data_IF_034740126306
#
_entry.id   IF_034740126306
#
_cell.length_a   1.000
_cell.length_b   1.000
_cell.length_c   1.000
_cell.angle_alpha   90.00
_cell.angle_beta   90.00
_cell.angle_gamma   90.00
#
_symmetry.space_group_name_H-M   'P 1'
#
loop_
_entity.id
_entity.type
_entity.pdbx_description
1 polymer ?
#
# COMPACT_ATOMS: atom_id res chain seq x y z
N UNK A 1 0.77 41.98 1.70
CA UNK A 1 1.26 41.14 2.49
C UNK A 1 2.33 39.76 2.65
N UNK A 2 3.42 39.87 3.74
CA UNK A 2 4.35 38.83 3.19
C UNK A 2 3.59 37.07 3.95
N UNK A 3 3.55 36.07 2.82
CA UNK A 3 2.79 35.16 3.39
C UNK A 3 2.99 34.65 4.50
N UNK A 4 2.46 34.54 5.64
CA UNK A 4 2.96 33.79 6.95
C UNK A 4 3.52 32.68 6.48
N UNK A 5 4.45 32.18 7.16
CA UNK A 5 4.74 30.34 6.82
C UNK A 5 3.86 29.78 7.72
N UNK A 6 3.23 28.64 7.13
CA UNK A 6 2.89 27.59 7.74
C UNK A 6 3.24 26.52 8.10
N UNK A 7 3.70 26.17 9.05
CA UNK A 7 4.55 24.83 9.81
C UNK A 7 3.54 24.07 9.99
N UNK A 8 3.51 22.42 9.73
CA UNK A 8 2.53 21.53 10.23
C UNK A 8 3.70 20.46 10.92
N UNK A 9 3.74 20.40 12.48
CA UNK A 9 3.89 19.63 12.99
C UNK A 9 3.36 18.24 13.19
N UNK A 10 3.97 16.94 12.69
CA UNK A 10 3.02 15.35 12.76
C UNK A 10 3.73 14.54 12.58
N UNK A 11 2.91 13.46 12.95
CA UNK A 11 3.98 11.77 12.62
C UNK A 11 2.60 11.13 12.32
N UNK A 12 2.47 10.88 10.94
CA UNK A 12 1.96 9.85 10.11
C UNK A 12 1.45 8.69 11.18
N UNK A 13 2.00 8.14 12.34
CA UNK A 13 1.18 7.33 13.60
C UNK A 13 0.47 8.05 13.83
N UNK A 14 0.37 9.30 14.01
CA UNK A 14 -1.11 9.73 14.60
C UNK A 14 -2.27 9.58 13.85
N UNK A 15 -3.31 9.96 14.23
CA UNK A 15 -5.10 9.38 13.61
C UNK A 15 -5.22 11.07 13.01
N UNK A 16 -4.99 11.94 14.27
CA UNK A 16 -5.27 13.29 13.54
C UNK A 16 -4.34 13.99 13.17
N UNK A 17 -3.25 13.41 12.70
CA UNK A 17 -1.61 14.23 12.10
C UNK A 17 -2.49 13.05 10.79
N UNK A 18 -2.70 12.40 10.42
CA UNK A 18 -3.23 11.35 9.22
C UNK A 18 -4.18 12.40 8.04
N UNK A 19 -4.87 12.81 9.23
CA UNK A 19 -6.44 13.42 8.72
C UNK A 19 -5.68 15.09 8.27
N UNK A 20 -5.04 15.73 8.77
CA UNK A 20 -4.45 17.44 8.28
C UNK A 20 -3.42 17.13 7.26
N UNK A 21 -3.19 15.69 7.33
CA UNK A 21 -1.85 15.76 6.25
C UNK A 21 -2.67 16.03 5.11
N UNK A 22 -3.63 14.98 4.97
CA UNK A 22 -4.18 14.48 3.60
C UNK A 22 -5.32 15.79 3.51
N UNK A 23 -5.85 16.32 4.33
CA UNK A 23 -6.76 17.66 3.75
C UNK A 23 -5.60 18.68 3.08
N UNK A 24 -4.23 19.03 3.70
CA UNK A 24 -3.78 20.10 3.76
C UNK A 24 -3.26 19.74 2.39
N UNK A 25 -2.63 18.58 1.90
CA UNK A 25 -2.06 17.88 0.46
C UNK A 25 -3.46 17.85 -0.50
N UNK A 26 -4.33 17.75 -0.26
CA UNK A 26 -5.66 17.91 -1.23
C UNK A 26 -6.33 19.25 -1.25
N UNK A 27 -6.20 20.37 -0.76
CA UNK A 27 -6.26 21.65 -0.70
C UNK A 27 -5.28 22.19 -1.15
N UNK A 28 -4.34 22.05 -1.36
CA UNK A 28 -2.35 22.32 -1.60
C UNK A 28 -2.28 23.59 -0.71
N UNK A 29 -2.71 23.76 0.14
CA UNK A 29 -1.88 25.10 0.97
C UNK A 29 -0.80 24.83 1.35
N UNK A 30 0.17 25.99 1.13
CA UNK A 30 1.48 25.55 1.10
C UNK A 30 1.66 25.40 2.74
N UNK A 31 2.62 24.52 3.08
CA UNK A 31 2.76 24.20 4.44
C UNK A 31 4.44 23.89 4.31
N UNK A 32 5.33 24.23 5.63
CA UNK A 32 6.46 23.35 5.93
C UNK A 32 6.10 22.01 6.44
N UNK A 33 6.98 21.08 6.40
CA UNK A 33 6.72 19.41 6.74
C UNK A 33 7.96 19.83 8.31
N UNK A 34 7.24 19.08 9.10
CA UNK A 34 8.18 19.62 10.51
C UNK A 34 7.65 17.88 10.98
N UNK A 35 8.07 16.84 10.47
CA UNK A 35 7.63 14.99 11.17
C UNK A 35 8.98 15.46 12.69
N UNK A 36 7.75 14.56 13.83
CA UNK A 36 7.70 14.74 14.97
C UNK A 36 7.77 13.20 15.30
N UNK A 37 9.43 11.94 15.35
CA UNK A 37 8.78 10.82 15.85
C UNK A 37 8.10 10.58 17.04
N UNK A 38 7.39 10.41 17.23
CA UNK A 38 6.59 10.19 18.35
C UNK A 38 6.77 8.66 18.89
N UNK A 39 7.66 7.49 18.37
CA UNK A 39 8.10 6.36 18.88
C UNK A 39 9.45 6.47 19.17
N UNK A 40 9.89 8.08 19.31
CA UNK A 40 11.05 8.69 19.91
C UNK A 40 10.61 9.64 21.46
N UNK A 41 9.89 9.99 21.43
CA UNK A 41 8.91 10.89 22.59
C UNK A 41 9.71 12.10 22.23
N UNK A 42 10.36 12.46 20.68
CA UNK A 42 10.46 13.78 20.68
C UNK A 42 9.93 14.87 20.59
N UNK A 43 7.80 14.52 20.88
CA UNK A 43 7.03 15.53 21.05
C UNK A 43 6.78 15.71 22.76
N UNK A 44 7.72 15.44 23.46
CA UNK A 44 8.38 15.12 25.00
C UNK A 44 9.58 16.14 25.37
N UNK A 45 9.90 16.27 24.39
CA UNK A 45 11.33 17.00 24.60
C UNK A 45 10.87 18.25 25.21
N UNK A 46 12.18 18.82 26.49
CA UNK A 46 11.91 20.30 26.71
C UNK A 46 11.77 21.46 25.58
N UNK A 47 12.47 20.93 24.51
CA UNK A 47 12.12 22.16 23.35
C UNK A 47 11.07 22.08 22.71
N UNK A 48 10.50 21.01 22.48
CA UNK A 48 8.96 20.70 22.12
C UNK A 48 8.11 20.85 22.62
N UNK A 49 8.04 21.31 24.26
CA UNK A 49 6.99 21.70 24.76
C UNK A 49 7.06 23.08 24.84
N UNK A 50 8.36 23.32 25.20
CA UNK A 50 8.46 24.72 25.63
C UNK A 50 8.49 25.87 23.90
N UNK A 51 8.50 25.15 23.25
CA UNK A 51 9.30 26.27 21.86
C UNK A 51 7.71 25.83 20.49
N UNK A 52 7.05 24.71 20.44
CA UNK A 52 6.46 24.09 20.00
C UNK A 52 4.85 23.93 20.28
N UNK A 53 4.56 23.20 21.00
CA UNK A 53 3.43 22.93 21.58
C UNK A 53 3.48 22.37 23.22
N UNK A 54 2.40 23.39 23.93
CA UNK A 54 2.43 23.55 25.21
C UNK A 54 1.86 22.09 25.89
N UNK A 55 1.37 21.14 24.97
CA UNK A 55 0.79 20.11 25.71
C UNK A 55 1.37 19.07 25.29
N UNK A 56 2.66 18.94 24.29
CA UNK A 56 3.40 18.16 23.78
C UNK A 56 2.40 16.87 23.03
N UNK A 57 1.32 17.34 22.35
CA UNK A 57 0.63 16.68 21.28
C UNK A 57 1.06 16.57 19.87
N UNK A 58 0.00 16.06 19.20
CA UNK A 58 0.54 16.06 17.37
C UNK A 58 -0.99 16.02 16.93
N UNK A 59 -0.85 16.50 16.22
CA UNK A 59 -0.48 17.38 15.45
C UNK A 59 -0.82 18.84 15.74
N UNK A 60 0.10 19.77 15.73
CA UNK A 60 -0.15 21.14 15.67
C UNK A 60 0.88 21.71 14.80
N UNK A 61 0.49 23.47 14.70
CA UNK A 61 0.48 24.07 13.75
C UNK A 61 1.47 25.53 13.99
N UNK A 62 2.51 25.96 13.25
CA UNK A 62 3.24 27.36 13.71
C UNK A 62 2.32 27.96 12.43
N UNK A 63 1.85 29.48 12.68
CA UNK A 63 1.43 30.21 11.07
C UNK A 63 1.95 31.72 11.84
N UNK A 64 3.42 31.68 11.20
CA UNK A 64 3.82 32.82 11.90
C UNK A 64 4.13 32.73 12.67
N UNK A 65 4.05 33.68 14.30
CA UNK A 65 4.26 33.50 15.62
C UNK A 65 2.63 33.08 16.19
N UNK A 66 1.58 32.45 15.55
CA UNK A 66 0.84 31.83 16.30
C UNK A 66 0.93 30.38 16.20
N UNK A 67 1.07 30.16 17.25
CA UNK A 67 0.55 28.50 17.70
C UNK A 67 -0.53 27.79 17.75
N UNK A 68 -0.91 26.93 17.42
CA UNK A 68 -2.20 26.08 17.47
C UNK A 68 -2.06 24.29 17.59
N UNK A 69 -2.76 23.96 18.17
CA UNK A 69 -3.04 22.69 18.87
C UNK A 69 -4.21 21.95 18.58
N UNK A 70 -4.62 21.15 18.64
CA UNK A 70 -6.24 20.09 18.31
C UNK A 70 -6.61 20.35 17.00
N UNK A 71 -6.22 18.58 16.53
CA UNK A 71 -7.24 19.16 15.13
C UNK A 71 -8.20 19.47 14.53
N UNK A 72 -8.85 19.50 15.03
CA UNK A 72 -10.20 20.22 14.50
C UNK A 72 -10.12 21.60 14.99
N UNK A 73 -9.31 22.09 15.88
CA UNK A 73 -9.46 23.31 16.13
C UNK A 73 -8.46 23.84 14.64
N UNK A 74 -7.62 23.37 14.53
CA UNK A 74 -6.34 23.62 13.32
C UNK A 74 -7.40 23.46 11.94
N UNK A 75 -7.92 22.43 11.86
CA UNK A 75 -9.07 22.63 10.87
C UNK A 75 -9.76 23.47 10.68
N UNK A 76 -10.73 24.36 11.48
CA UNK A 76 -11.42 25.47 11.77
C UNK A 76 -10.73 26.50 11.76
N UNK A 77 -9.35 26.84 12.17
CA UNK A 77 -8.76 27.82 11.79
C UNK A 77 -8.26 27.73 10.36
N UNK A 78 -7.79 26.66 9.47
CA UNK A 78 -7.38 27.06 8.27
C UNK A 78 -8.16 27.18 7.65
N UNK A 79 -9.71 26.60 7.67
CA UNK A 79 -10.22 26.86 6.41
C UNK A 79 -11.32 28.55 6.58
N UNK A 80 -10.87 29.60 7.43
CA UNK A 80 -11.19 30.61 8.13
C UNK A 80 -9.86 31.30 7.33
N UNK A 81 -8.62 30.96 7.34
CA UNK A 81 -7.26 31.61 6.80
C UNK A 81 -7.20 31.21 5.16
N UNK A 82 -7.31 30.27 5.10
CA UNK A 82 -7.19 29.80 3.82
C UNK A 82 -8.41 29.65 3.36
N UNK A 83 -8.74 30.01 1.32
CA UNK A 83 -9.83 29.64 0.60
C UNK A 83 -9.20 27.79 -0.05
N UNK A 84 -10.00 27.62 0.19
CA UNK A 84 -10.54 25.57 -0.53
C UNK A 84 -11.71 25.45 -0.63
N UNK A 85 -11.93 24.33 -1.69
CA UNK A 85 -13.02 23.87 -1.80
C UNK A 85 -14.32 23.59 -0.48
N UNK A 86 -15.16 24.14 -0.78
CA UNK A 86 -15.96 24.27 0.01
C UNK A 86 -16.96 23.02 0.74
N UNK A 87 -16.38 21.76 -0.27
CA UNK A 87 -16.96 20.33 0.29
C UNK A 87 -16.34 19.84 1.42
N UNK A 88 -15.04 20.44 1.55
CA UNK A 88 -14.39 20.18 3.09
C UNK A 88 -15.15 20.47 4.04
N UNK A 89 -15.40 21.82 4.28
CA UNK A 89 -16.00 22.46 5.62
C UNK A 89 -17.38 23.46 4.63
N UNK A 90 -18.76 22.79 4.39
CA UNK A 90 -20.16 23.65 3.85
C UNK A 90 -20.02 25.04 4.36
N UNK A 91 -20.33 26.18 3.73
CA UNK A 91 -21.18 27.16 3.94
C UNK A 91 -22.64 27.17 4.49
N UNK A 92 -23.53 25.98 3.99
CA UNK A 92 -24.11 26.35 4.13
C UNK A 92 -24.65 26.00 5.68
N UNK A 93 -25.77 26.74 6.62
CA UNK A 93 -25.27 26.30 8.23
C UNK A 93 -26.25 24.85 8.78
N UNK A 94 -26.58 24.75 7.55
CA UNK A 94 -27.24 23.07 8.68
C UNK A 94 -26.24 21.72 7.95
N UNK A 95 -25.69 22.12 6.41
CA UNK A 95 -24.44 21.10 6.30
C UNK A 95 -23.58 20.92 6.96
N UNK A 96 -22.92 22.18 7.35
CA UNK A 96 -21.60 22.85 8.18
C UNK A 96 -21.75 21.93 9.67
N UNK A 97 -23.33 22.28 10.25
CA UNK A 97 -23.82 22.10 11.60
C UNK A 97 -23.49 20.33 11.90
N UNK A 98 -23.92 19.65 10.39
CA UNK A 98 -23.66 18.27 10.33
C UNK A 98 -22.15 17.61 10.40
N UNK A 99 -21.63 18.19 10.15
CA UNK A 99 -20.17 18.04 9.89
C UNK A 99 -19.13 18.38 10.92
N UNK A 100 -20.19 19.72 11.59
CA UNK A 100 -19.37 19.69 13.02
C UNK A 100 -19.92 18.60 14.13
N UNK A 101 -21.66 18.47 13.99
CA UNK A 101 -21.45 17.08 14.98
C UNK A 101 -20.82 15.91 15.39
N UNK A 102 -20.28 15.72 13.78
CA UNK A 102 -19.50 14.65 13.74
C UNK A 102 -18.34 14.82 14.41
N UNK A 103 -17.67 16.29 13.83
CA UNK A 103 -16.32 16.65 14.73
C UNK A 103 -16.20 16.21 16.16
N UNK A 104 -17.38 16.54 16.32
CA UNK A 104 -17.35 16.95 17.79
C UNK A 104 -17.85 15.41 18.76
N UNK A 105 -18.80 14.52 17.99
CA UNK A 105 -18.87 13.24 18.63
C UNK A 105 -17.94 11.98 18.34
N UNK A 106 -17.03 12.38 17.16
CA UNK A 106 -16.14 11.35 17.04
C UNK A 106 -15.04 11.15 18.69
N UNK A 107 -14.72 12.75 19.13
CA UNK A 107 -13.88 12.64 20.35
C UNK A 107 -14.14 11.64 21.45
N UNK A 108 -14.84 11.54 22.05
CA UNK A 108 -15.77 10.35 22.79
C UNK A 108 -15.89 9.23 22.16
N UNK A 109 -16.38 8.74 20.67
CA UNK A 109 -16.45 7.47 20.18
C UNK A 109 -15.43 6.79 19.35
N UNK A 110 -15.44 6.87 17.92
CA UNK A 110 -14.52 6.13 17.36
C UNK A 110 -13.47 6.31 17.19
N UNK A 111 -12.83 7.73 17.75
CA UNK A 111 -11.46 8.09 18.12
C UNK A 111 -11.49 7.67 19.08
N UNK A 112 -12.05 7.47 20.65
CA UNK A 112 -11.14 6.81 21.67
C UNK A 112 -11.42 5.66 21.55
N UNK A 113 -12.44 5.00 21.09
CA UNK A 113 -12.67 3.62 20.96
C UNK A 113 -11.54 2.71 20.44
N UNK A 114 -11.63 3.11 19.15
CA UNK A 114 -9.89 2.51 18.24
C UNK A 114 -8.82 3.06 18.62
N UNK A 115 -8.39 4.39 19.53
CA UNK A 115 -7.07 4.51 20.04
C UNK A 115 -6.81 3.59 21.25
N UNK A 116 -7.94 3.53 22.18
CA UNK A 116 -7.80 2.30 23.11
C UNK A 116 -7.36 1.39 22.83
N UNK A 117 -8.79 0.81 22.20
CA UNK A 117 -7.36 -0.57 21.42
C UNK A 117 -6.45 -0.70 20.84
N UNK A 118 -6.42 0.36 20.00
CA UNK A 118 -4.81 0.24 19.52
C UNK A 118 -3.88 0.30 20.49
N UNK A 119 -3.66 1.39 21.52
CA UNK A 119 -3.13 1.58 22.86
C UNK A 119 -2.94 0.34 23.46
N UNK A 120 -4.29 -0.39 24.11
CA UNK A 120 -3.94 -1.42 24.72
C UNK A 120 -3.03 -2.56 24.33
N UNK A 121 -3.67 -3.06 22.64
CA UNK A 121 -3.07 -4.14 22.49
C UNK A 121 -2.02 -4.10 21.26
N UNK A 122 -1.51 -3.11 21.02
CA UNK A 122 -0.04 -2.57 20.39
C UNK A 122 0.81 -1.63 20.90
N UNK A 123 0.46 -0.41 21.36
CA UNK A 123 1.78 -0.12 21.90
C UNK A 123 2.22 -0.36 23.57
N UNK A 124 0.98 -1.17 24.75
CA UNK A 124 1.56 -1.52 25.78
C UNK A 124 2.40 -2.06 25.29
N UNK A 125 2.17 -3.59 24.80
CA UNK A 125 3.28 -5.06 24.94
C UNK A 125 4.27 -4.22 23.58
N UNK A 126 4.29 -3.37 23.19
CA UNK A 126 5.37 -2.54 22.42
C UNK A 126 6.61 -2.09 23.27
N UNK A 127 5.99 -1.65 24.38
CA UNK A 127 6.81 -1.08 25.55
C UNK A 127 7.03 -1.84 26.71
N UNK A 128 7.17 -3.30 26.60
CA UNK A 128 7.35 -4.05 27.40
C UNK A 128 6.43 -4.10 28.46
N UNK A 129 5.17 -3.46 28.35
CA UNK A 129 4.50 -3.62 29.70
C UNK A 129 3.31 -4.74 30.00
N UNK A 130 2.79 -5.26 30.62
CA UNK A 130 1.72 -6.17 30.98
C UNK A 130 0.13 -5.42 30.09
N UNK A 131 -0.26 -6.94 29.63
CA UNK A 131 -1.47 -6.88 29.28
C UNK A 131 -2.37 -7.19 29.43
N UNK A 132 -3.57 -6.69 30.37
CA UNK A 132 -4.79 -7.50 30.71
C UNK A 132 -5.57 -7.78 29.48
N UNK A 133 -5.58 -8.88 29.49
CA UNK A 133 -6.49 -9.55 28.42
C UNK A 133 -8.27 -9.31 28.68
N UNK A 134 -8.95 -9.16 29.84
CA UNK A 134 -10.07 -9.06 30.30
C UNK A 134 -10.44 -7.28 29.27
N UNK A 135 -9.39 -6.54 29.90
CA UNK A 135 -9.72 -4.97 29.87
C UNK A 135 -9.74 -4.93 28.02
N UNK A 136 -8.57 -5.76 27.08
CA UNK A 136 -8.09 -6.10 25.83
C UNK A 136 -9.75 -6.50 25.35
N UNK A 137 -9.91 -7.65 25.30
CA UNK A 137 -11.31 -7.43 24.91
C UNK A 137 -12.72 -6.92 25.31
N UNK A 138 -12.97 -6.02 26.63
CA UNK A 138 -13.75 -5.14 26.84
C UNK A 138 -13.88 -4.02 25.72
N UNK A 139 -12.71 -3.47 25.39
CA UNK A 139 -12.15 -2.22 24.59
C UNK A 139 -12.25 -3.06 23.05
N UNK A 140 -12.34 -4.02 22.99
CA UNK A 140 -12.41 -4.65 21.19
C UNK A 140 -13.79 -4.44 21.47
N UNK A 141 -14.64 -4.71 22.45
CA UNK A 141 -16.48 -4.83 22.21
C UNK A 141 -16.60 -3.53 21.75
N UNK A 142 -16.35 -2.80 22.63
CA UNK A 142 -16.61 -1.33 22.51
C UNK A 142 -16.40 -0.79 21.45
N UNK A 143 -15.01 -0.93 20.95
CA UNK A 143 -14.65 -0.52 19.32
C UNK A 143 -15.98 -1.24 18.37
N UNK A 144 -16.38 -2.13 18.59
CA UNK A 144 -17.41 -2.83 17.80
C UNK A 144 -18.30 -2.42 17.96
N UNK A 145 -18.95 -2.11 18.98
CA UNK A 145 -20.08 -1.06 19.05
C UNK A 145 -20.21 0.05 18.61
N UNK A 146 -19.32 0.67 18.51
CA UNK A 146 -19.30 1.71 17.98
C UNK A 146 -19.04 2.23 16.61
N UNK A 147 -18.29 0.80 16.07
CA UNK A 147 -18.42 1.07 14.79
C UNK A 147 -19.85 0.47 13.84
N UNK A 148 -20.67 -0.25 14.86
CA UNK A 148 -21.97 -0.57 14.52
C UNK A 148 -23.01 0.43 14.57
N UNK A 149 -22.56 1.53 15.49
CA UNK A 149 -23.02 2.67 15.54
C UNK A 149 -22.95 3.86 14.42
N UNK A 150 -21.55 3.65 14.42
CA UNK A 150 -21.17 4.14 13.19
C UNK A 150 -21.83 3.71 12.02
N UNK A 151 -21.80 2.89 11.57
CA UNK A 151 -22.55 2.26 10.73
C UNK A 151 -23.89 2.60 10.64
N UNK A 152 -24.31 2.37 11.35
CA UNK A 152 -26.31 2.93 11.23
C UNK A 152 -26.44 4.12 11.52
N UNK A 153 -25.62 5.00 12.35
CA UNK A 153 -26.09 6.47 12.46
C UNK A 153 -25.34 7.45 11.22
N UNK A 154 -24.41 7.23 11.31
CA UNK A 154 -23.51 8.10 9.89
C UNK A 154 -23.62 7.43 8.86
N UNK A 155 -23.47 6.42 8.40
CA UNK A 155 -24.10 5.94 7.42
C UNK A 155 -24.97 5.28 6.52
N UNK A 156 -25.88 5.70 7.83
CA UNK A 156 -27.60 5.23 7.76
C UNK A 156 -27.53 4.29 6.87
N UNK A 157 -27.42 3.36 7.48
CA UNK A 157 -27.11 1.69 6.89
C UNK A 157 -26.46 1.49 5.21
N UNK A 158 -25.71 2.41 5.15
CA UNK A 158 -25.00 2.98 3.61
C UNK A 158 -26.08 3.70 2.69
N UNK A 159 -27.40 4.12 3.02
CA UNK A 159 -28.04 5.23 2.61
C UNK A 159 -27.38 6.30 2.32
N UNK A 160 -26.80 7.16 3.00
CA UNK A 160 -25.48 8.18 2.65
C UNK A 160 -24.29 7.63 2.58
N UNK A 161 -23.74 8.48 1.40
CA UNK A 161 -22.70 8.59 0.36
C UNK A 161 -21.24 8.56 1.43
N UNK A 162 -21.43 9.71 2.75
CA UNK A 162 -20.89 10.24 3.26
C UNK A 162 -21.46 10.26 4.70
N UNK A 163 -20.02 10.65 5.70
CA UNK A 163 -20.61 10.68 7.21
C UNK A 163 -21.70 12.19 7.59
N UNK A 164 -21.36 13.19 6.69
CA UNK A 164 -22.34 14.61 6.89
C UNK A 164 -23.05 14.55 5.52
N UNK A 165 -23.53 13.81 5.48
CA UNK A 165 -24.25 13.54 3.74
C UNK A 165 -23.98 13.18 2.40
N UNK A 166 -24.28 14.18 1.46
CA UNK A 166 -24.09 13.49 -0.32
C UNK A 166 -22.75 13.82 -0.80
N UNK A 167 -21.61 14.66 -0.14
CA UNK A 167 -20.62 15.08 -0.43
C UNK A 167 -19.65 14.55 0.42
N UNK A 168 -18.19 14.48 0.15
CA UNK A 168 -17.48 13.91 0.83
C UNK A 168 -16.60 15.32 1.90
N UNK A 169 -16.65 15.26 3.46
CA UNK A 169 -15.90 16.48 3.93
C UNK A 169 -14.77 15.95 4.87
N UNK A 170 -14.66 16.76 5.48
CA UNK A 170 -13.40 16.83 6.71
C UNK A 170 -13.57 15.90 7.51
N UNK A 171 -15.04 15.60 7.77
CA UNK A 171 -15.45 14.81 8.87
C UNK A 171 -15.37 13.04 8.60
N UNK A 172 -15.21 12.47 7.19
CA UNK A 172 -15.27 11.63 6.32
C UNK A 172 -13.60 11.11 6.19
N UNK A 173 -12.65 12.13 6.47
CA UNK A 173 -11.49 11.95 6.10
C UNK A 173 -10.74 11.63 7.98
N UNK A 174 -11.50 12.76 8.82
CA UNK A 174 -11.24 12.44 10.40
C UNK A 174 -11.43 10.84 10.86
N UNK A 175 -13.02 10.38 10.29
CA UNK A 175 -13.30 8.85 10.70
C UNK A 175 -12.71 7.93 9.66
N UNK A 176 -11.67 8.32 8.91
CA UNK A 176 -11.69 7.19 7.96
C UNK A 176 -9.80 7.21 8.67
N UNK A 177 -9.40 7.87 8.82
CA UNK A 177 -7.79 7.50 9.37
C UNK A 177 -8.22 7.30 11.29
N UNK A 178 -9.26 7.29 11.31
CA UNK A 178 -9.28 6.95 13.30
C UNK A 178 -9.68 5.21 13.37
N UNK A 179 -10.71 4.77 11.76
CA UNK A 179 -10.92 3.66 11.78
C UNK A 179 -10.08 2.84 11.06
N UNK A 180 -8.57 3.42 10.08
CA UNK A 180 -7.34 2.53 10.16
C UNK A 180 -6.92 2.02 11.28
N UNK A 181 -6.80 2.43 12.11
CA UNK A 181 -5.56 2.65 13.21
C UNK A 181 -5.93 1.11 14.36
N UNK A 182 -7.14 0.46 14.17
CA UNK A 182 -7.35 -1.19 14.83
C UNK A 182 -6.47 -2.20 14.01
N UNK A 183 -6.39 -1.69 12.73
CA UNK A 183 -5.30 -2.51 11.78
C UNK A 183 -3.87 -2.67 12.33
N UNK A 184 -3.11 -2.02 13.20
CA UNK A 184 -2.08 -2.15 13.50
C UNK A 184 -2.02 -3.49 14.37
N UNK A 185 -3.14 -3.42 15.03
CA UNK A 185 -4.12 -4.30 16.33
C UNK A 185 -4.63 -5.44 15.89
N UNK A 186 -4.64 -5.48 14.53
CA UNK A 186 -4.80 -7.22 13.92
C UNK A 186 -5.98 -7.02 13.96
N UNK A 187 -6.81 -5.81 14.41
CA UNK A 187 -8.59 -6.33 13.65
C UNK A 187 -8.74 -5.30 12.13
N UNK A 188 -9.33 -5.64 11.71
CA UNK A 188 -9.73 -5.23 10.48
C UNK A 188 -11.44 -4.62 10.59
N UNK A 189 -11.80 -3.10 10.81
CA UNK A 189 -12.97 -2.79 10.75
C UNK A 189 -13.77 -3.24 9.53
N UNK A 190 -13.71 -2.93 8.37
CA UNK A 190 -13.77 -3.58 7.34
C UNK A 190 -14.96 -5.40 7.27
N UNK A 191 -14.48 -6.19 8.00
CA UNK A 191 -14.55 -7.45 7.93
C UNK A 191 -16.25 -7.18 9.03
N UNK A 192 -17.27 -7.85 7.92
CA UNK A 192 -18.37 -8.12 8.65
C UNK A 192 -19.37 -6.85 8.13
N UNK A 193 -18.63 -6.24 7.66
CA UNK A 193 -19.35 -4.12 7.43
C UNK A 193 -19.30 -3.98 6.74
N UNK A 194 -20.04 -4.04 5.23
CA UNK A 194 -19.84 -3.47 4.07
C UNK A 194 -20.42 -2.81 3.99
N UNK A 195 -20.82 -1.70 4.59
CA UNK A 195 -21.18 -0.10 4.55
C UNK A 195 -20.08 0.27 4.32
N UNK A 196 -19.85 0.01 6.37
CA UNK A 196 -18.55 0.60 6.56
C UNK A 196 -17.07 0.39 4.78
N UNK A 197 -17.19 -0.62 4.94
CA UNK A 197 -16.00 -0.93 3.83
C UNK A 197 -16.45 -0.44 2.52
N UNK A 198 -17.28 0.07 2.05
CA UNK A 198 -18.09 0.87 0.76
C UNK A 198 -17.51 1.76 1.01
N UNK A 199 -18.09 3.02 2.01
CA UNK A 199 -17.65 4.00 2.48
C UNK A 199 -16.10 4.12 2.71
N UNK A 200 -15.65 3.90 3.58
CA UNK A 200 -13.78 4.05 3.40
C UNK A 200 -12.95 3.62 2.46
N UNK A 201 -13.97 2.93 1.10
CA UNK A 201 -13.35 2.68 -0.31
C UNK A 201 -13.25 4.05 -1.02
N UNK A 202 -14.70 4.58 -0.76
CA UNK A 202 -14.97 6.06 -1.19
C UNK A 202 -14.18 7.28 -0.83
N UNK A 203 -13.57 7.40 0.49
CA UNK A 203 -13.59 8.06 0.88
C UNK A 203 -11.48 8.17 0.44
N UNK A 204 -11.14 7.03 0.88
CA UNK A 204 -9.85 6.69 0.11
C UNK A 204 -9.55 6.83 -1.81
N UNK A 205 -10.36 6.20 -2.16
CA UNK A 205 -10.51 7.17 -3.70
C UNK A 205 -10.49 8.42 -3.99
N UNK A 206 -11.60 9.49 -3.38
CA UNK A 206 -11.80 10.71 -3.45
C UNK A 206 -10.44 11.46 -2.44
N UNK A 207 -9.28 10.87 -2.27
CA UNK A 207 -8.41 11.61 -1.49
C UNK A 207 -7.10 11.22 -1.46
N UNK A 208 -6.98 10.13 -2.33
CA UNK A 208 -6.15 9.25 -3.07
C UNK A 208 -5.20 10.60 -3.87
N UNK A 209 -3.72 10.59 -4.11
CA UNK A 209 -2.51 9.22 -3.45
C UNK A 209 -2.44 9.71 -1.90
N UNK A 210 -2.67 10.74 -1.63
CA UNK A 210 -2.56 11.26 -0.38
C UNK A 210 -3.05 10.69 0.61
N UNK A 211 -4.05 9.35 0.88
CA UNK A 211 -4.63 8.69 1.67
C UNK A 211 -3.61 7.35 2.13
N UNK A 212 -3.53 6.44 0.72
CA UNK A 212 -2.22 5.52 0.65
C UNK A 212 -0.91 5.98 1.30
N UNK A 213 -0.46 7.58 0.98
CA UNK A 213 0.53 8.13 1.46
C UNK A 213 0.59 8.34 3.09
N UNK A 214 -0.39 8.87 3.64
CA UNK A 214 -0.50 8.69 5.16
C UNK A 214 -0.65 7.64 5.98
N UNK A 215 -1.29 6.62 5.24
CA UNK A 215 -1.40 5.17 5.92
C UNK A 215 -0.08 4.52 5.77
N UNK A 216 0.43 4.69 4.80
CA UNK A 216 1.62 3.69 4.49
C UNK A 216 2.70 3.29 5.76
N UNK A 217 2.57 3.82 6.93
CA UNK A 217 3.50 3.47 8.26
C UNK A 217 2.57 2.65 8.85
N UNK A 218 1.09 2.67 9.06
CA UNK A 218 0.30 1.57 9.00
C UNK A 218 0.14 0.46 8.82
N UNK A 219 0.23 0.35 7.38
CA UNK A 219 0.08 -0.92 6.68
C UNK A 219 1.82 -1.51 7.01
N UNK A 220 2.66 -1.32 7.26
CA UNK A 220 3.93 -1.29 7.51
C UNK A 220 3.89 -2.35 9.24
N UNK A 221 2.85 -1.87 9.74
CA UNK A 221 2.82 -2.75 11.00
C UNK A 221 1.31 -3.36 10.88
N UNK A 222 0.58 -3.03 10.47
CA UNK A 222 -0.58 -3.79 10.61
C UNK A 222 -0.27 -5.90 10.01
N UNK A 223 -0.67 -6.89 10.85
CA UNK A 223 -0.55 -8.07 10.67
C UNK A 223 -1.10 -8.68 9.38
N UNK A 224 0.32 -9.63 8.97
CA UNK A 224 0.09 -10.20 7.81
C UNK A 224 -0.89 -10.66 7.37
N UNK A 225 -2.12 -11.03 8.33
CA UNK A 225 -3.44 -11.88 7.65
C UNK A 225 -4.27 -10.96 7.40
N UNK A 226 -4.29 -9.29 7.69
CA UNK A 226 -5.34 -8.35 7.30
C UNK A 226 -4.84 -8.27 5.76
N UNK A 227 -5.74 -8.20 4.74
CA UNK A 227 -5.57 -7.74 3.26
C UNK A 227 -4.74 -6.53 2.88
N UNK A 228 -3.55 -6.59 2.45
CA UNK A 228 -3.22 -5.41 1.55
C UNK A 228 -3.05 -5.23 -0.06
N UNK A 229 -3.16 -4.36 -0.44
CA UNK A 229 -3.83 -4.28 -2.06
C UNK A 229 -1.95 -5.07 -2.78
N UNK A 230 -2.61 -5.66 -3.71
CA UNK A 230 -1.60 -6.37 -4.96
C UNK A 230 -0.77 -5.02 -5.64
N UNK A 231 0.63 -5.58 -5.97
CA UNK A 231 1.26 -4.65 -6.34
C UNK A 231 1.59 -5.55 -7.23
N UNK A 232 1.96 -5.44 -8.92
CA UNK A 232 3.21 -6.04 -9.52
C UNK A 232 4.30 -5.65 -9.26
N UNK A 233 4.81 -7.37 -8.91
CA UNK A 233 6.56 -7.23 -7.70
C UNK A 233 7.55 -6.65 -8.85
N UNK A 234 7.19 -6.82 -10.07
CA UNK A 234 8.49 -6.76 -11.54
C UNK A 234 8.69 -4.91 -11.49
N UNK A 235 7.28 -4.53 -12.07
CA UNK A 235 7.22 -3.27 -12.15
C UNK A 235 7.47 -2.34 -10.93
N UNK A 236 6.92 -2.73 -9.44
CA UNK A 236 7.17 -2.19 -8.68
C UNK A 236 8.50 -2.24 -8.09
N UNK A 237 9.31 -3.03 -8.52
CA UNK A 237 10.67 -3.27 -7.86
C UNK A 237 11.51 -2.48 -9.03
N UNK A 238 11.49 -1.98 -10.54
CA UNK A 238 12.09 -1.47 -11.37
C UNK A 238 11.84 0.10 -11.13
N UNK A 239 10.82 0.45 -10.94
CA UNK A 239 10.46 1.94 -10.78
C UNK A 239 11.02 2.12 -9.65
N UNK A 240 11.25 1.51 -8.10
CA UNK A 240 11.78 2.12 -6.88
C UNK A 240 13.29 2.38 -6.88
N UNK A 241 13.50 1.30 -7.82
CA UNK A 241 15.00 0.65 -7.53
C UNK A 241 15.54 1.88 -9.12
N UNK A 242 15.22 2.30 -9.47
CA UNK A 242 15.25 3.55 -11.09
C UNK A 242 15.03 4.47 -10.38
N UNK A 243 14.23 4.88 -9.72
CA UNK A 243 14.05 5.96 -8.77
C UNK A 243 12.87 7.03 -9.86
N UNK A 244 12.33 6.25 -10.91
CA UNK A 244 11.27 6.88 -11.71
C UNK A 244 9.96 7.34 -11.25
N UNK A 245 9.48 8.75 -11.27
CA UNK A 245 8.80 9.46 -10.34
C UNK A 245 7.27 8.53 -10.97
N UNK A 246 6.28 8.24 -9.88
CA UNK A 246 4.93 7.44 -10.44
C UNK A 246 4.00 7.53 -9.04
N UNK A 247 3.02 8.00 -9.42
CA UNK A 247 1.62 7.55 -8.54
C UNK A 247 0.90 6.20 -8.49
N UNK A 248 1.15 5.67 -7.37
CA UNK A 248 1.10 4.08 -7.06
C UNK A 248 -1.03 4.15 -7.32
N UNK A 249 -2.25 3.72 -8.27
CA UNK A 249 -3.34 3.29 -8.01
C UNK A 249 -3.32 1.76 -7.87
N UNK A 250 -3.73 1.47 -6.77
CA UNK A 250 -3.77 0.09 -6.41
C UNK A 250 -5.13 -0.08 -6.93
N UNK A 251 -5.32 -1.41 -7.35
CA UNK A 251 -6.85 -1.76 -8.31
C UNK A 251 -6.92 -3.04 -7.03
N UNK A 252 -8.01 -3.17 -6.57
CA UNK A 252 -8.43 -4.57 -5.58
C UNK A 252 -9.22 -5.58 -6.69
N UNK A 253 -8.41 -6.45 -6.88
CA UNK A 253 -8.45 -7.91 -7.87
C UNK A 253 -9.78 -8.88 -6.97
N UNK A 254 -9.68 -8.87 -6.18
CA UNK A 254 -10.93 -9.41 -5.09
C UNK A 254 -11.80 -8.87 -5.08
N UNK A 255 -12.36 -7.66 -5.54
CA UNK A 255 -13.66 -7.23 -5.03
C UNK A 255 -13.76 -6.82 -6.90
N UNK A 256 -13.03 -7.43 -7.85
CA UNK A 256 -13.49 -6.55 -9.29
C UNK A 256 -12.65 -5.64 -9.82
N UNK A 257 -12.38 -4.68 -8.68
CA UNK A 257 -12.54 -3.28 -9.34
C UNK A 257 -11.50 -3.33 -10.83
N UNK A 258 -11.02 -4.08 -11.21
CA UNK A 258 -10.59 -4.09 -12.95
C UNK A 258 -11.75 -4.30 -13.78
N UNK A 259 -12.83 -5.44 -13.14
CA UNK A 259 -13.42 -5.29 -14.24
C UNK A 259 -14.77 -4.27 -14.48
N UNK A 260 -14.64 -2.96 -13.47
CA UNK A 260 -15.88 -1.80 -13.63
C UNK A 260 -15.04 -0.96 -15.40
N UNK A 261 -16.29 -0.68 -15.42
CA UNK A 261 -15.98 0.71 -16.64
C UNK A 261 -15.35 1.29 -16.87
N UNK A 262 -15.11 2.50 -15.42
CA UNK A 262 -13.76 3.25 -15.06
C UNK A 262 -12.89 2.33 -15.19
N UNK A 263 -12.71 1.30 -14.39
CA UNK A 263 -11.07 0.42 -14.95
C UNK A 263 -11.16 0.41 -16.52
N UNK A 264 -11.69 -0.29 -17.21
CA UNK A 264 -11.63 -0.69 -18.53
C UNK A 264 -11.62 0.60 -19.30
N UNK A 265 -11.92 1.85 -19.23
CA UNK A 265 -11.60 3.12 -19.99
C UNK A 265 -9.94 3.17 -19.69
N UNK A 266 -9.32 3.11 -18.36
CA UNK A 266 -7.91 2.75 -18.00
C UNK A 266 -7.15 1.71 -18.70
N UNK A 267 -7.84 0.83 -19.19
CA UNK A 267 -7.07 -0.41 -19.56
C UNK A 267 -8.01 -1.13 -19.64
N UNK A 268 -8.03 -1.00 -21.36
CA UNK A 268 -8.91 -2.17 -22.16
C UNK A 268 -9.06 -3.47 -21.54
N UNK A 269 -8.00 -3.93 -21.88
CA UNK A 269 -7.78 -5.66 -21.20
C UNK A 269 -8.11 -5.63 -19.57
N UNK A 270 -8.64 -5.06 -19.07
CA UNK A 270 -8.78 -4.93 -17.71
C UNK A 270 -8.08 -5.65 -16.98
N UNK A 271 -6.86 -5.81 -17.10
CA UNK A 271 -5.70 -6.29 -16.15
C UNK A 271 -4.94 -5.62 -15.72
N UNK A 272 -4.17 -6.08 -14.51
CA UNK A 272 -2.63 -5.08 -13.90
C UNK A 272 -1.28 -6.04 -14.23
N UNK A 273 -0.56 -5.27 -14.49
CA UNK A 273 -0.33 -3.64 -13.85
C UNK A 273 -0.53 -2.95 -15.56
N UNK A 274 -1.05 -1.63 -15.18
CA UNK A 274 -1.49 -0.76 -16.62
C UNK A 274 -0.42 0.70 -15.77
N UNK A 275 0.08 1.34 -16.88
CA UNK A 275 -0.08 2.93 -16.38
C UNK A 275 -0.92 3.68 -17.39
N UNK A 276 -0.71 5.25 -16.43
CA UNK A 276 -1.31 6.11 -17.01
C UNK A 276 -0.26 7.36 -17.21
N UNK A 277 0.50 7.89 -18.33
CA UNK A 277 1.39 8.57 -18.98
C UNK A 277 1.11 9.93 -19.52
N UNK A 278 1.89 11.07 -19.47
CA UNK A 278 1.74 11.99 -20.06
C UNK A 278 1.20 11.71 -21.30
N UNK A 279 0.20 12.68 -21.71
CA UNK A 279 -0.73 12.84 -22.93
C UNK A 279 -1.68 12.19 -23.11
N UNK A 280 -2.24 11.62 -21.70
CA UNK A 280 -3.37 10.61 -21.43
C UNK A 280 -3.14 9.51 -22.20
N UNK A 281 -1.74 8.67 -21.95
CA UNK A 281 -1.61 7.27 -22.62
C UNK A 281 -1.83 6.58 -21.84
N UNK A 282 -2.61 5.70 -22.09
CA UNK A 282 -3.06 4.68 -21.50
C UNK A 282 -2.55 3.41 -22.20
N UNK A 283 -1.43 2.83 -21.20
CA UNK A 283 -0.68 1.33 -21.67
C UNK A 283 -0.79 0.31 -20.64
N UNK A 284 -0.88 -0.71 -20.97
CA UNK A 284 -1.01 -2.00 -20.44
C UNK A 284 0.01 -2.80 -20.93
N UNK A 285 0.87 -3.91 -20.54
CA UNK A 285 1.67 -5.39 -20.69
C UNK A 285 2.87 -4.49 -20.23
N UNK A 286 3.26 -5.64 -18.87
CA UNK A 286 4.49 -5.08 -18.42
C UNK A 286 5.88 -4.89 -19.22
N UNK A 287 5.94 -5.51 -20.14
CA UNK A 287 6.94 -5.47 -21.05
C UNK A 287 6.78 -4.24 -22.10
N UNK A 288 5.67 -3.82 -22.26
CA UNK A 288 5.50 -2.87 -23.32
C UNK A 288 5.54 -1.33 -22.35
N UNK A 289 5.24 -1.70 -21.21
CA UNK A 289 5.06 0.02 -19.76
C UNK A 289 7.12 -0.30 -19.62
N UNK A 290 7.36 -1.11 -19.67
CA UNK A 290 9.47 -1.05 -19.33
C UNK A 290 9.72 -0.19 -20.60
N UNK A 291 9.36 -1.36 -21.83
CA UNK A 291 10.22 -0.27 -23.20
C UNK A 291 10.16 1.01 -23.07
N UNK A 292 8.80 1.46 -22.93
CA UNK A 292 8.34 2.70 -22.96
C UNK A 292 8.55 3.34 -21.42
N UNK A 293 8.90 3.59 -20.61
CA UNK A 293 9.77 3.63 -19.62
C UNK A 293 11.02 4.46 -20.05
N UNK A 294 11.87 2.70 -20.31
CA UNK A 294 12.97 3.12 -20.98
C UNK A 294 13.63 4.37 -21.92
N UNK A 295 12.36 4.40 -23.30
CA UNK A 295 12.55 5.52 -23.95
C UNK A 295 12.03 7.23 -23.01
N UNK A 296 10.82 7.00 -21.93
CA UNK A 296 10.90 8.45 -21.79
C UNK A 296 11.49 9.12 -20.33
N UNK A 297 12.00 8.09 -19.93
CA UNK A 297 12.40 8.59 -18.36
C UNK A 297 14.45 7.89 -18.04
N UNK A 298 15.02 8.89 -18.09
CA UNK A 298 16.78 8.74 -17.34
C UNK A 298 16.69 7.36 -16.08
N UNK A 299 16.78 6.37 -16.67
CA UNK A 299 17.44 5.47 -15.70
C UNK A 299 19.59 5.18 -15.61
N UNK A 300 20.48 4.13 -15.33
CA UNK A 300 20.83 3.56 -15.54
C UNK A 300 20.73 2.66 -16.48
N UNK A 301 21.68 2.66 -17.44
CA UNK A 301 21.50 2.13 -18.78
C UNK A 301 21.35 0.34 -18.90
N UNK A 302 22.27 -0.49 -17.97
CA UNK A 302 22.01 -1.28 -17.82
C UNK A 302 20.93 -2.36 -17.55
N UNK A 303 19.98 -1.41 -17.15
CA UNK A 303 18.28 -2.02 -16.66
C UNK A 303 17.82 -2.28 -18.36
N UNK A 304 17.69 -1.66 -19.33
CA UNK A 304 17.46 -1.47 -20.90
C UNK A 304 18.03 -1.33 -21.65
N UNK A 305 19.63 -1.23 -22.30
CA UNK A 305 20.80 -0.67 -22.87
C UNK A 305 20.27 -0.04 -24.10
N UNK A 306 20.98 0.72 -24.08
CA UNK A 306 20.79 1.73 -25.97
C UNK A 306 21.76 0.61 -27.00
N UNK A 307 22.64 0.05 -26.62
CA UNK A 307 23.67 -0.86 -26.95
C UNK A 307 22.45 -1.79 -27.95
N UNK A 308 22.39 -1.82 -29.06
CA UNK A 308 21.47 -2.91 -29.93
C UNK A 308 22.05 -4.53 -29.99
N UNK A 309 22.99 -4.85 -29.34
CA UNK A 309 23.12 -6.11 -29.62
C UNK A 309 22.85 -6.47 -27.93
N UNK A 310 22.93 -5.63 -26.69
CA UNK A 310 23.00 -6.26 -25.25
C UNK A 310 21.33 -5.79 -25.16
N UNK A 311 20.69 -5.07 -25.76
CA UNK A 311 19.10 -5.15 -26.04
C UNK A 311 18.34 -5.98 -26.81
N UNK A 312 19.12 -6.32 -27.80
CA UNK A 312 18.33 -7.54 -28.43
C UNK A 312 18.51 -8.99 -27.93
N UNK A 313 19.17 -9.45 -26.66
CA UNK A 313 19.13 -10.25 -25.67
C UNK A 313 18.45 -10.12 -24.72
N UNK A 314 17.66 -8.79 -24.27
CA UNK A 314 17.01 -8.71 -23.09
C UNK A 314 15.40 -8.97 -23.78
N UNK A 315 15.44 -9.08 -24.97
CA UNK A 315 14.16 -8.62 -25.77
C UNK A 315 13.77 -10.12 -26.22
N UNK A 316 15.43 -10.95 -26.84
CA UNK A 316 15.15 -12.16 -26.77
C UNK A 316 14.36 -12.79 -25.41
N UNK A 317 14.72 -12.95 -24.45
CA UNK A 317 14.47 -13.40 -22.74
C UNK A 317 13.57 -12.31 -22.58
N UNK A 318 12.85 -11.56 -22.93
CA UNK A 318 11.09 -11.07 -22.47
C UNK A 318 10.16 -11.25 -23.63
N UNK A 319 10.61 -11.48 -24.89
CA UNK A 319 9.78 -12.32 -25.43
C UNK A 319 9.41 -13.65 -25.11
N UNK A 320 10.43 -14.41 -24.94
CA UNK A 320 10.69 -15.99 -24.54
C UNK A 320 10.00 -16.04 -23.29
N UNK A 321 9.95 -15.54 -22.23
CA UNK A 321 9.78 -15.81 -21.25
C UNK A 321 7.86 -15.86 -21.13
N UNK A 322 7.15 -15.30 -21.90
CA UNK A 322 5.57 -14.82 -22.11
C UNK A 322 4.73 -16.32 -22.07
N UNK A 323 5.92 -17.44 -23.01
CA UNK A 323 5.00 -18.49 -23.37
C UNK A 323 6.37 -19.67 -22.60
N UNK A 324 7.05 -19.43 -21.87
CA UNK A 324 7.85 -20.46 -20.82
C UNK A 324 7.70 -19.92 -19.57
N UNK A 325 8.56 -19.23 -18.76
CA UNK A 325 8.83 -19.27 -17.33
C UNK A 325 7.74 -18.42 -16.89
N UNK A 326 6.89 -17.60 -17.32
CA UNK A 326 6.00 -17.00 -16.76
C UNK A 326 4.62 -17.87 -17.45
N UNK A 327 4.26 -18.28 -18.58
CA UNK A 327 3.54 -19.34 -18.77
C UNK A 327 3.24 -20.40 -17.45
N UNK A 328 4.58 -21.47 -17.81
CA UNK A 328 4.59 -22.34 -16.82
C UNK A 328 4.32 -22.41 -14.92
N UNK A 329 5.15 -21.07 -14.82
CA UNK A 329 5.26 -21.25 -13.12
C UNK A 329 3.91 -20.44 -13.03
N UNK A 330 3.29 -19.39 -13.37
CA UNK A 330 1.85 -19.17 -12.94
C UNK A 330 0.96 -20.42 -13.58
N UNK A 331 1.02 -21.14 -14.32
CA UNK A 331 -0.28 -22.28 -14.65
C UNK A 331 0.09 -23.28 -13.72
N UNK A 332 0.89 -23.87 -12.98
CA UNK A 332 1.36 -24.46 -12.24
C UNK A 332 0.72 -23.87 -10.70
N UNK A 333 1.28 -22.91 -10.22
CA UNK A 333 0.77 -22.38 -9.26
C UNK A 333 -0.45 -21.71 -9.48
N UNK A 334 -1.30 -21.81 -10.62
CA UNK A 334 -3.08 -21.43 -10.31
C UNK A 334 -3.64 -22.75 -10.07
N UNK A 335 -3.43 -23.89 -10.98
CA UNK A 335 -3.81 -24.93 -10.77
C UNK A 335 -3.20 -25.37 -9.40
N UNK A 336 -2.31 -25.64 -8.47
CA UNK A 336 -2.07 -26.49 -7.67
C UNK A 336 -2.59 -25.36 -5.80
N UNK A 337 -2.56 -24.05 -6.37
CA UNK A 337 -2.78 -22.89 -5.03
C UNK A 337 -4.04 -21.83 -5.33
N UNK A 338 -4.13 -21.34 -6.39
CA UNK A 338 -4.85 -20.40 -6.57
C UNK A 338 -6.35 -21.14 -7.09
N UNK A 339 -6.97 -21.91 -7.93
CA UNK A 339 -7.97 -22.35 -8.12
C UNK A 339 -8.92 -23.03 -7.19
N UNK A 340 -7.62 -23.87 -6.43
CA UNK A 340 -8.67 -24.43 -5.27
C UNK A 340 -9.00 -23.56 -4.51
N UNK A 341 -8.10 -22.63 -3.93
CA UNK A 341 -8.77 -21.68 -3.10
C UNK A 341 -10.18 -20.81 -3.67
N UNK A 342 -10.08 -20.14 -4.49
CA UNK A 342 -11.07 -19.43 -4.96
C UNK A 342 -12.28 -20.19 -5.54
N UNK A 343 -12.31 -21.60 -5.85
CA UNK A 343 -12.93 -22.13 -6.75
C UNK A 343 -13.29 -23.28 -6.06
N UNK A 344 -12.91 -23.80 -5.24
CA UNK A 344 -13.20 -25.22 -4.47
C UNK A 344 -12.46 -26.31 -5.41
N UNK A 345 -11.97 -26.32 -6.82
CA UNK A 345 -11.75 -27.36 -7.86
C UNK A 345 -10.99 -27.99 -6.66
N UNK A 346 -11.13 -29.55 -6.97
CA UNK A 346 -9.65 -30.37 -6.60
C UNK A 346 -8.94 -30.55 -7.66
N UNK A 347 -7.44 -31.23 -6.87
CA UNK A 347 -6.23 -30.98 -8.08
C UNK A 347 -6.11 -32.70 -8.13
N UNK A 348 -6.42 -32.32 -9.83
CA UNK A 348 -6.07 -33.93 -9.99
C UNK A 348 -4.69 -34.15 -10.11
N UNK A 349 -3.67 -35.21 -9.62
CA UNK A 349 -2.61 -35.54 -8.79
C UNK A 349 -1.47 -35.88 -10.55
N UNK A 350 -2.43 -36.57 -11.43
CA UNK A 350 -1.63 -36.90 -12.52
C UNK A 350 -1.33 -34.94 -13.66
N UNK A 351 -2.12 -34.76 -13.61
CA UNK A 351 -2.39 -32.84 -14.23
C UNK A 351 -1.79 -32.26 -13.42
N UNK A 352 -1.41 -32.36 -12.06
CA UNK A 352 -0.50 -31.53 -10.96
C UNK A 352 1.06 -32.04 -11.69
N UNK A 353 1.26 -33.17 -11.89
CA UNK A 353 2.58 -33.59 -12.23
C UNK A 353 3.51 -33.03 -13.51
N UNK A 354 2.09 -33.41 -14.43
CA UNK A 354 2.42 -32.96 -15.75
C UNK A 354 2.93 -31.42 -15.73
N UNK A 355 2.01 -31.03 -14.91
CA UNK A 355 2.54 -28.80 -15.04
C UNK A 355 3.79 -28.84 -14.08
N UNK A 356 4.08 -29.61 -13.18
CA UNK A 356 5.08 -29.40 -12.33
C UNK A 356 6.64 -29.78 -13.23
N UNK A 357 6.27 -31.22 -14.23
CA UNK A 357 7.33 -31.28 -14.55
C UNK A 357 7.71 -30.60 -16.23
N UNK A 358 6.44 -29.75 -16.87
CA UNK A 358 7.04 -28.75 -17.60
C UNK A 358 7.30 -27.33 -16.80
N UNK A 359 7.55 -27.22 -15.50
CA UNK A 359 8.13 -25.95 -15.29
C UNK A 359 9.19 -26.25 -14.30
N UNK A 360 9.73 -27.30 -14.34
CA UNK A 360 10.65 -28.21 -14.26
C UNK A 360 11.89 -28.24 -15.03
N UNK A 361 11.24 -28.56 -16.10
CA UNK A 361 12.08 -28.42 -17.63
C UNK A 361 13.09 -27.30 -18.23
N UNK A 362 11.16 -25.97 -18.00
CA UNK A 362 11.55 -24.77 -18.04
C UNK A 362 12.94 -24.30 -16.66
N UNK A 363 13.08 -24.82 -15.69
CA UNK A 363 13.55 -23.95 -14.61
C UNK A 363 15.15 -24.91 -14.95
N UNK A 364 14.92 -26.01 -15.46
CA UNK A 364 16.54 -26.19 -15.47
C UNK A 364 16.85 -25.94 -17.33
N UNK A 365 16.17 -25.53 -18.12
CA UNK A 365 16.77 -24.85 -19.21
C UNK A 365 17.12 -23.12 -19.11
N UNK A 366 16.92 -22.22 -18.02
CA UNK A 366 17.62 -21.23 -16.83
C UNK A 366 18.58 -21.40 -16.54
N UNK A 367 18.42 -22.98 -15.35
CA UNK A 367 19.73 -23.32 -14.95
C UNK A 367 21.24 -23.62 -15.94
N UNK A 368 20.72 -24.49 -16.81
CA UNK A 368 21.83 -24.72 -17.77
C UNK A 368 21.95 -23.60 -18.83
N UNK A 369 21.21 -22.93 -19.69
CA UNK A 369 21.26 -22.13 -21.01
C UNK A 369 21.70 -20.79 -20.36
N UNK A 370 20.82 -20.29 -19.58
CA UNK A 370 20.70 -18.97 -19.27
C UNK A 370 22.01 -18.71 -18.31
N UNK A 371 22.14 -19.21 -17.38
CA UNK A 371 23.18 -19.20 -16.34
C UNK A 371 24.09 -20.01 -16.44
N UNK A 372 24.18 -21.13 -17.06
CA UNK A 372 25.39 -22.10 -17.18
C UNK A 372 26.15 -21.11 -18.10
N UNK A 373 26.51 -20.37 -19.08
CA UNK A 373 27.64 -20.15 -19.85
C UNK A 373 28.38 -18.96 -18.95
N UNK A 374 27.91 -19.11 -17.90
CA UNK A 374 29.44 -18.53 -17.21
C UNK A 374 28.87 -16.90 -16.73
N UNK A 375 27.49 -15.92 -17.25
CA UNK A 375 27.24 -15.08 -17.07
C UNK A 375 26.72 -14.83 -15.70
N UNK A 376 26.97 -13.55 -15.21
CA UNK A 376 26.28 -12.95 -13.84
C UNK A 376 24.90 -12.96 -13.75
N UNK A 377 24.36 -12.84 -14.57
CA UNK A 377 22.90 -12.04 -14.53
C UNK A 377 22.61 -12.71 -15.91
N UNK A 378 20.90 -13.16 -16.35
CA UNK A 378 20.25 -13.88 -17.41
C UNK A 378 20.75 -13.25 -18.69
N UNK A 379 21.26 -12.35 -18.72
CA UNK A 379 21.45 -12.04 -20.12
C UNK A 379 22.99 -10.88 -20.07
N UNK A 380 24.31 -11.30 -19.37
CA UNK A 380 25.39 -10.52 -19.22
C UNK A 380 25.79 -10.27 -17.67
N UNK A 381 26.67 -9.67 -17.68
CA UNK A 381 27.22 -9.41 -16.39
C UNK A 381 26.55 -8.26 -15.55
N UNK A 382 25.59 -7.37 -15.89
CA UNK A 382 24.93 -6.38 -15.00
C UNK A 382 23.63 -7.14 -15.10
N UNK A 383 22.99 -6.51 -13.79
CA UNK A 383 21.63 -6.84 -13.96
C UNK A 383 20.81 -6.38 -14.86
N UNK A 384 19.54 -6.63 -15.32
CA UNK A 384 18.61 -6.30 -16.55
C UNK A 384 17.15 -6.09 -16.07
N UNK A 385 16.16 -5.57 -16.75
CA UNK A 385 14.96 -6.08 -16.60
C UNK A 385 14.66 -7.69 -17.01
N UNK A 386 15.31 -8.52 -17.55
CA UNK A 386 15.32 -9.51 -18.05
C UNK A 386 15.58 -10.24 -16.81
N UNK A 387 16.23 -9.97 -15.15
CA UNK A 387 16.27 -10.82 -14.43
C UNK A 387 15.13 -10.45 -13.61
N UNK A 388 14.91 -9.03 -13.11
CA UNK A 388 13.24 -8.87 -12.85
C UNK A 388 12.08 -9.68 -12.95
N UNK A 389 11.71 -9.88 -14.41
CA UNK A 389 10.64 -10.74 -14.94
C UNK A 389 10.98 -12.31 -14.11
N UNK A 390 11.61 -12.85 -14.62
CA UNK A 390 12.51 -13.68 -14.19
C UNK A 390 12.34 -14.53 -12.87
N UNK A 391 12.83 -13.49 -12.05
CA UNK A 391 13.39 -13.53 -10.80
C UNK A 391 11.71 -13.59 -9.62
N UNK A 392 10.64 -12.81 -10.59
CA UNK A 392 8.91 -12.60 -9.78
C UNK A 392 8.56 -13.91 -10.08
N UNK A 393 8.52 -14.45 -11.65
CA UNK A 393 8.35 -15.29 -12.31
C UNK A 393 8.07 -16.41 -11.61
N UNK A 394 9.80 -16.70 -11.11
CA UNK A 394 10.18 -17.96 -10.14
C UNK A 394 9.82 -17.92 -8.96
N UNK A 395 10.32 -16.78 -8.26
CA UNK A 395 9.39 -16.72 -7.17
C UNK A 395 8.30 -17.19 -6.71
N UNK A 396 7.06 -17.27 -7.87
CA UNK A 396 5.99 -17.83 -7.71
C UNK A 396 5.27 -19.09 -7.16
N UNK A 397 5.84 -19.98 -7.67
CA UNK A 397 5.72 -21.37 -7.33
C UNK A 397 5.91 -21.75 -5.86
N UNK A 398 6.71 -20.97 -5.22
CA UNK A 398 7.06 -21.20 -4.12
C UNK A 398 5.00 -20.97 -2.86
N UNK A 399 4.50 -20.06 -3.55
CA UNK A 399 3.13 -20.32 -2.91
C UNK A 399 1.74 -21.48 -3.06
N UNK A 400 2.33 -22.10 -3.58
CA UNK A 400 2.40 -23.65 -4.35
C UNK A 400 2.99 -25.07 -3.46
N UNK A 401 3.96 -24.56 -2.35
CA UNK A 401 5.09 -25.19 -2.04
C UNK A 401 6.21 -25.70 -2.56
N UNK A 402 6.36 -25.14 -4.32
CA UNK A 402 7.28 -25.66 -4.66
C UNK A 402 8.58 -25.06 -4.49
N UNK A 403 9.74 -25.39 -4.22
CA UNK A 403 10.92 -24.40 -4.07
C UNK A 403 11.89 -24.76 -5.67
N UNK A 404 11.30 -23.27 -6.37
CA UNK A 404 12.38 -23.74 -7.58
C UNK A 404 13.89 -23.71 -7.44
N UNK A 405 14.91 -23.35 -6.58
CA UNK A 405 16.37 -23.36 -6.32
C UNK A 405 16.57 -24.38 -5.77
N UNK A 406 15.72 -25.73 -5.84
CA UNK A 406 15.91 -26.78 -5.07
C UNK A 406 17.15 -27.46 -6.14
N UNK A 407 18.33 -28.09 -6.33
CA UNK A 407 18.97 -28.96 -7.16
C UNK A 407 19.71 -27.65 -8.25
N UNK A 408 19.39 -26.72 -8.19
CA UNK A 408 19.57 -25.27 -8.97
C UNK A 408 20.02 -24.61 -8.42
N UNK A 409 21.71 -24.54 -7.95
CA UNK A 409 22.92 -23.75 -7.41
C UNK A 409 23.42 -22.82 -8.15
N UNK A 410 23.09 -22.50 -9.92
CA UNK A 410 23.38 -21.22 -10.56
C UNK A 410 22.11 -20.52 -10.26
N UNK A 411 21.03 -20.98 -10.29
CA UNK A 411 19.60 -20.11 -9.67
C UNK A 411 19.64 -19.43 -8.42
N UNK A 412 20.01 -20.69 -7.52
CA UNK A 412 19.66 -19.65 -6.65
C UNK A 412 21.25 -18.91 -6.16
N UNK A 413 22.07 -18.97 -6.61
CA UNK A 413 23.00 -17.72 -6.18
C UNK A 413 22.76 -16.76 -7.07
N UNK A 414 21.87 -17.00 -8.39
CA UNK A 414 21.39 -15.54 -8.98
C UNK A 414 20.74 -14.89 -8.12
N UNK A 415 19.61 -15.61 -8.00
CA UNK A 415 18.26 -15.11 -7.10
C UNK A 415 19.02 -14.32 -6.03
N UNK A 416 20.04 -14.79 -5.36
CA UNK A 416 20.45 -13.70 -4.11
C UNK A 416 21.08 -12.50 -5.00
N UNK A 417 21.66 -12.39 -5.94
CA UNK A 417 22.23 -11.45 -6.62
C UNK A 417 21.16 -10.40 -6.87
N UNK A 418 19.92 -10.99 -7.56
CA UNK A 418 19.05 -9.79 -7.97
C UNK A 418 18.34 -9.35 -7.04
N UNK A 419 18.46 -10.18 -5.84
CA UNK A 419 17.77 -9.80 -4.28
C UNK A 419 18.60 -8.73 -3.68
N UNK A 420 19.88 -8.54 -3.93
CA UNK A 420 21.28 -7.77 -3.41
C UNK A 420 21.03 -6.72 -3.80
N UNK A 421 20.97 -6.53 -5.46
CA UNK A 421 21.13 -5.55 -6.08
C UNK A 421 19.80 -4.62 -5.83
N UNK A 422 18.56 -5.41 -5.40
CA UNK A 422 17.59 -4.85 -5.57
C UNK A 422 16.66 -4.71 -4.23
N UNK A 423 17.22 -4.81 -3.34
CA UNK A 423 16.91 -4.74 -1.78
C UNK A 423 16.98 -3.34 -1.13
N UNK A 424 16.13 -2.65 -0.79
CA UNK A 424 14.88 -3.29 0.06
C UNK A 424 13.76 -3.76 -0.83
N UNK A 425 13.66 -3.20 -1.74
CA UNK A 425 12.27 -3.53 -2.85
C UNK A 425 12.03 -4.68 -3.03
N UNK A 426 13.19 -5.79 -3.44
CA UNK A 426 12.89 -7.29 -3.71
C UNK A 426 12.13 -7.66 -2.62
N UNK A 427 12.38 -7.48 -1.17
CA UNK A 427 11.93 -8.24 -0.29
C UNK A 427 10.29 -7.65 -0.06
N UNK A 428 10.70 -6.21 0.05
CA UNK A 428 9.00 -5.52 -0.13
C UNK A 428 7.64 -5.99 -0.77
N UNK A 429 8.54 -6.10 -2.21
CA UNK A 429 7.83 -7.07 -2.73
C UNK A 429 7.43 -8.13 -2.92
N UNK A 430 8.46 -9.28 -2.15
CA UNK A 430 7.84 -10.74 -2.37
C UNK A 430 7.04 -10.98 -0.81
N UNK A 431 7.21 -10.34 0.22
CA UNK A 431 6.16 -10.40 1.34
C UNK A 431 5.35 -11.25 1.19
N UNK A 432 3.91 -11.21 0.29
CA UNK A 432 3.33 -12.13 0.16
C UNK A 432 3.33 -13.62 0.02
N UNK A 433 4.35 -13.45 -0.89
CA UNK A 433 4.88 -14.55 -1.48
C UNK A 433 5.16 -15.43 -0.62
N UNK A 434 6.84 -15.31 0.14
CA UNK A 434 6.88 -15.51 1.10
C UNK A 434 5.92 -16.14 2.58
N UNK A 435 4.93 -15.26 2.80
CA UNK A 435 3.84 -15.69 3.45
C UNK A 435 2.79 -16.44 3.42
N UNK A 436 2.99 -16.84 2.24
CA UNK A 436 1.73 -17.80 1.35
C UNK A 436 2.64 -19.02 1.52
N UNK A 437 3.72 -18.93 1.06
CA UNK A 437 4.60 -20.23 0.99
C UNK A 437 4.44 -20.93 2.28
N UNK A 438 4.55 -22.27 2.20
CA UNK A 438 4.60 -23.38 3.38
C UNK A 438 6.01 -23.36 4.29
N UNK A 439 6.14 -23.20 5.02
CA UNK A 439 7.28 -23.69 6.20
C UNK A 439 8.57 -24.21 5.56
N UNK A 440 8.16 -25.52 4.78
CA UNK A 440 9.29 -26.40 3.87
C UNK A 440 9.81 -25.58 2.64
N UNK A 441 9.16 -24.39 2.10
CA UNK A 441 9.97 -23.81 1.18
C UNK A 441 10.76 -22.57 2.11
N UNK A 442 12.28 -22.79 1.35
CA UNK A 442 13.14 -21.71 1.87
C UNK A 442 12.48 -19.90 1.54
N UNK A 443 13.08 -19.44 2.71
CA UNK A 443 12.50 -18.35 2.78
C UNK A 443 14.21 -17.73 3.22
N UNK A 444 14.62 -16.09 2.02
CA UNK A 444 15.59 -15.55 2.11
C UNK A 444 15.41 -15.16 3.80
N UNK A 445 16.78 -15.20 4.74
CA UNK A 445 16.88 -14.45 6.07
C UNK A 445 16.57 -12.66 5.36
N UNK A 446 15.33 -12.62 6.37
CA UNK A 446 14.93 -11.14 6.57
C UNK A 446 15.98 -10.26 7.50
#
# INVERSE_FOLDING_TARGET
MASRALKYYYDLLSQPSRALYILLEQTKIPFEKCPVALRKFENRSSEFVQNINRFGKLPCIIHGDFKLAESIAIFRYLSREFQFDDRWYPKEPSDRARVDEYLEWQHANIRAQCAQFFIYSWITPLLGMEVDQAKVDRLRKNMIDCLDVFEREWLNEGRQPFVAGKELSFADVVAACEIEQPKMAGFDPRVGRPHLAAWMERVRTATNPHYDLAHKILYKYTPKEIETPKVDRMLYIFLETTKIPYERCLVNLGKGEHLTDKFKAINRFQKVPCIVDKNDLHLAESVAIVRYLAREYPFADHWYPKDSQKRARIDEYLEWQQHNTRAVCATYFQYMWLRPRLMGTKVNPERAEELKQKMEDCLDFIEGDYLGGGNRFLVGDEISVADLFAACEIEQPKMAGFDPCAGRPKMTAWMERVREVTNPHYDEAHKLVYRIAPESVPRPKL
#
